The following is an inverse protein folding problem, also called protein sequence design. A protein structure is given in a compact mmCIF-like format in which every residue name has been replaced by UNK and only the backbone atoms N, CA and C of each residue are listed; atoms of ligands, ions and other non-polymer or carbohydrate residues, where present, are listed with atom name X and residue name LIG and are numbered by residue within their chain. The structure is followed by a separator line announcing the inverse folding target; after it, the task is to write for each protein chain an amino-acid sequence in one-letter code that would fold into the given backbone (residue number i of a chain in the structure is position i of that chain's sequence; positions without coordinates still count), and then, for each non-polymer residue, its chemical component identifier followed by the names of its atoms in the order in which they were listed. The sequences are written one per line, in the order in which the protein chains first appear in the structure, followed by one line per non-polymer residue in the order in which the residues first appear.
data_IF_904767665964
#
_entry.id   IF_904767665964
#
_cell.length_a   1.000
_cell.length_b   1.000
_cell.length_c   1.000
_cell.angle_alpha   90.00
_cell.angle_beta   90.00
_cell.angle_gamma   90.00
#
_symmetry.space_group_name_H-M   'P 1'
#
loop_
_entity.id
_entity.type
_entity.pdbx_description
1 polymer ?
#
# COMPACT_ATOMS: atom_id res chain seq x y z
N UNK A 1 22.88 6.28 9.39
CA UNK A 1 22.46 4.77 9.08
C UNK A 1 20.56 4.67 8.01
N UNK A 2 20.40 4.31 6.88
CA UNK A 2 19.70 4.63 6.69
C UNK A 2 18.78 3.79 7.46
N UNK A 3 17.60 4.19 7.89
CA UNK A 3 16.40 3.16 8.48
C UNK A 3 16.15 2.19 7.48
N UNK A 4 15.76 0.97 7.33
CA UNK A 4 15.86 -0.25 6.18
C UNK A 4 13.96 -0.50 6.84
N UNK A 5 13.21 -0.61 5.63
CA UNK A 5 11.66 -1.13 6.02
C UNK A 5 11.43 -1.92 4.46
N UNK A 6 10.98 -2.97 5.15
CA UNK A 6 10.34 -3.88 3.95
C UNK A 6 8.84 -4.00 4.10
N UNK A 7 8.43 -3.05 2.90
CA UNK A 7 6.80 -3.11 2.42
C UNK A 7 6.50 -3.72 1.26
N UNK A 8 5.15 -4.09 1.36
CA UNK A 8 4.46 -4.82 0.07
C UNK A 8 4.08 -3.61 -0.70
N UNK A 9 4.40 -2.63 -1.74
CA UNK A 9 3.69 -1.74 -2.31
C UNK A 9 2.53 -2.31 -4.12
N UNK A 10 1.25 -2.95 -3.23
CA UNK A 10 0.17 -2.67 -4.33
C UNK A 10 -0.31 -1.68 -4.61
N UNK A 11 -0.35 -1.95 -5.91
CA UNK A 11 -1.08 -0.68 -7.27
C UNK A 11 -1.14 -1.44 -8.75
N UNK A 12 -2.09 -0.72 -9.38
CA UNK A 12 -2.60 -1.21 -10.20
C UNK A 12 -1.18 -1.31 -11.53
N UNK A 13 -0.94 -1.89 -12.73
CA UNK A 13 -0.03 -2.12 -13.18
C UNK A 13 0.61 -1.42 -14.25
N UNK A 14 -0.53 0.27 -14.73
CA UNK A 14 -0.07 1.00 -15.45
C UNK A 14 0.82 2.27 -14.45
N UNK A 15 1.12 1.67 -12.63
CA UNK A 15 1.42 2.82 -12.09
C UNK A 15 2.72 2.64 -11.51
N UNK A 16 3.55 1.50 -12.04
CA UNK A 16 5.16 1.01 -11.85
C UNK A 16 5.59 2.75 -12.06
N UNK A 17 5.59 3.63 -12.73
CA UNK A 17 6.35 5.36 -12.23
C UNK A 17 6.27 5.53 -11.17
N UNK A 18 5.25 4.80 -10.63
CA UNK A 18 4.82 5.81 -8.70
C UNK A 18 5.55 4.91 -7.93
N UNK A 19 6.07 3.72 -8.37
CA UNK A 19 6.56 3.20 -7.16
C UNK A 19 8.12 3.78 -7.13
N UNK A 20 9.02 4.20 -8.45
CA UNK A 20 10.06 4.59 -8.39
C UNK A 20 10.36 5.88 -7.66
N UNK A 21 9.00 6.35 -8.33
CA UNK A 21 8.80 7.79 -7.41
C UNK A 21 8.78 7.65 -6.30
N UNK A 22 7.89 6.98 -5.33
CA UNK A 22 8.01 6.72 -4.35
C UNK A 22 9.45 6.69 -3.37
N UNK A 23 10.04 6.10 -3.98
CA UNK A 23 11.67 5.04 -3.35
C UNK A 23 12.22 6.41 -3.32
N UNK A 24 11.91 7.36 -4.72
CA UNK A 24 12.88 8.48 -4.41
C UNK A 24 12.36 9.66 -3.50
N UNK A 25 11.02 9.91 -3.35
CA UNK A 25 10.73 10.75 -2.27
C UNK A 25 10.95 10.02 -0.96
N UNK A 26 11.42 8.76 -0.35
CA UNK A 26 11.76 8.33 0.72
C UNK A 26 13.01 8.61 0.76
N UNK A 27 14.20 8.22 -0.31
CA UNK A 27 15.51 7.87 0.09
C UNK A 27 16.38 9.22 0.50
N UNK A 28 15.64 10.74 0.38
CA UNK A 28 16.54 11.50 0.99
C UNK A 28 16.29 11.90 1.83
N UNK A 29 15.07 11.39 2.69
CA UNK A 29 14.59 11.51 3.72
C UNK A 29 15.55 10.50 4.86
N UNK A 30 15.97 9.60 4.42
CA UNK A 30 17.10 8.33 5.26
C UNK A 30 16.27 7.00 5.18
N UNK A 31 15.10 7.28 4.49
CA UNK A 31 14.34 5.42 4.81
C UNK A 31 14.81 4.92 3.26
N UNK A 32 15.54 3.61 3.55
CA UNK A 32 15.36 2.68 2.57
C UNK A 32 14.13 2.00 2.81
N UNK A 33 13.01 1.62 1.41
CA UNK A 33 12.41 0.98 1.44
C UNK A 33 12.45 -0.28 0.49
N UNK A 34 12.17 -1.58 0.99
CA UNK A 34 12.55 -2.82 -0.13
C UNK A 34 11.49 -3.52 -0.42
N UNK A 35 10.94 -2.86 -1.88
CA UNK A 35 9.41 -3.37 -2.32
C UNK A 35 9.22 -4.44 -2.51
N UNK A 36 8.73 -5.80 -2.26
CA UNK A 36 8.13 -7.42 -2.25
C UNK A 36 7.29 -7.63 -3.20
N UNK A 37 6.73 -6.38 -3.82
CA UNK A 37 5.41 -6.24 -4.44
C UNK A 37 5.69 -7.20 -6.11
N UNK A 38 5.06 -7.74 -6.72
CA UNK A 38 5.59 -8.44 -7.65
C UNK A 38 4.91 -8.02 -9.07
N UNK A 39 5.54 -7.58 -9.81
CA UNK A 39 4.81 -7.14 -11.63
C UNK A 39 4.99 -7.97 -12.51
N UNK A 40 3.72 -8.05 -12.94
CA UNK A 40 2.80 -9.46 -14.01
C UNK A 40 4.13 -9.50 -15.17
N UNK A 41 5.42 -8.89 -15.52
CA UNK A 41 6.75 -9.53 -15.89
C UNK A 41 7.31 -10.65 -15.26
N UNK A 42 7.30 -11.04 -14.05
CA UNK A 42 7.84 -11.87 -12.88
C UNK A 42 6.84 -13.20 -12.56
N UNK A 43 5.61 -13.03 -13.39
CA UNK A 43 4.63 -14.79 -13.15
C UNK A 43 5.07 -15.41 -14.17
N UNK A 44 6.01 -16.43 -13.80
CA UNK A 44 6.50 -17.39 -14.60
C UNK A 44 5.30 -18.12 -15.45
N UNK A 45 4.84 -17.30 -16.69
CA UNK A 45 3.34 -18.38 -17.25
C UNK A 45 2.40 -19.14 -16.44
N UNK A 46 2.38 -18.21 -14.88
CA UNK A 46 1.34 -18.87 -13.73
C UNK A 46 -0.06 -18.19 -14.26
N UNK A 47 -1.17 -19.04 -15.01
CA UNK A 47 -2.56 -18.88 -15.55
C UNK A 47 -3.17 -19.06 -14.29
N UNK A 48 -2.70 -19.29 -13.25
CA UNK A 48 -3.59 -19.91 -11.66
C UNK A 48 -3.63 -19.14 -11.07
N UNK A 49 -5.01 -18.11 -10.28
CA UNK A 49 -5.29 -17.12 -9.60
C UNK A 49 -4.82 -17.38 -8.44
N UNK A 50 -5.23 -18.62 -7.82
CA UNK A 50 -5.01 -19.09 -6.52
C UNK A 50 -3.53 -19.10 -6.46
N UNK A 51 -2.72 -19.90 -7.13
CA UNK A 51 -1.39 -20.20 -7.50
C UNK A 51 -0.75 -19.22 -6.72
N UNK A 52 -0.80 -17.60 -7.43
CA UNK A 52 -0.27 -16.44 -7.60
C UNK A 52 -0.59 -15.44 -6.27
N UNK A 53 -1.98 -15.80 -5.72
CA UNK A 53 -2.33 -15.16 -4.41
C UNK A 53 -1.53 -16.35 -3.02
N UNK A 54 -1.68 -17.41 -3.56
CA UNK A 54 -1.12 -18.07 -2.12
C UNK A 54 0.33 -18.54 -2.69
N UNK A 55 1.00 -18.67 -3.48
CA UNK A 55 2.75 -18.73 -3.87
C UNK A 55 3.16 -17.69 -3.68
N UNK A 56 2.92 -16.39 -4.01
CA UNK A 56 3.83 -15.69 -4.59
C UNK A 56 3.39 -14.29 -3.93
N UNK A 57 2.26 -13.67 -4.03
CA UNK A 57 1.64 -12.75 -2.95
C UNK A 57 1.47 -12.96 -1.81
N UNK A 58 0.88 -13.87 -1.23
CA UNK A 58 1.08 -14.29 0.53
C UNK A 58 2.89 -14.39 1.00
N UNK A 59 3.27 -14.69 0.34
CA UNK A 59 4.89 -15.23 1.02
C UNK A 59 5.08 -13.55 0.52
N UNK A 60 5.09 -13.02 -0.05
CA UNK A 60 5.47 -11.43 -0.40
C UNK A 60 5.16 -10.25 0.85
N UNK A 61 3.86 -10.40 1.24
CA UNK A 61 2.82 -9.95 1.83
C UNK A 61 3.33 -10.16 3.33
N UNK A 62 3.69 -11.91 3.58
CA UNK A 62 4.66 -12.02 4.33
C UNK A 62 5.61 -11.30 5.28
N UNK A 63 6.48 -11.74 3.82
CA UNK A 63 7.70 -10.61 4.32
C UNK A 63 7.72 -9.18 4.74
N UNK A 64 6.82 -8.89 4.04
CA UNK A 64 6.86 -7.40 4.32
C UNK A 64 6.47 -6.92 6.12
N UNK A 65 7.09 -5.94 6.65
CA UNK A 65 6.51 -5.28 7.97
C UNK A 65 5.12 -4.25 7.59
N UNK A 66 4.91 -3.52 6.47
CA UNK A 66 3.88 -2.68 5.67
C UNK A 66 3.51 -3.36 5.12
N UNK A 67 2.41 -2.68 4.64
CA UNK A 67 1.52 -2.90 3.47
C UNK A 67 1.21 -1.09 2.96
N UNK A 68 1.44 -1.14 1.69
CA UNK A 68 1.45 -0.15 1.19
C UNK A 68 0.33 0.36 -0.01
N UNK A 69 -1.19 0.77 0.06
CA UNK A 69 -1.44 0.55 -1.01
C UNK A 69 -1.80 2.10 -2.18
N UNK A 70 -0.90 1.88 -2.80
CA UNK A 70 -1.17 3.08 -3.92
C UNK A 70 -2.33 3.47 -4.64
N UNK A 71 -3.11 4.38 -4.43
CA UNK A 71 -3.94 5.10 -4.21
C UNK A 71 -4.48 5.17 -5.84
N UNK A 72 -4.49 4.86 -6.82
CA UNK A 72 -5.11 6.17 -8.09
C UNK A 72 -6.52 5.61 -8.26
N UNK A 73 -7.55 6.43 -9.10
CA UNK A 73 -8.43 6.16 -9.54
C UNK A 73 -9.06 4.72 -9.92
N UNK A 74 -8.24 4.05 -10.62
CA UNK A 74 -8.34 2.48 -10.97
C UNK A 74 -7.82 1.50 -10.40
N UNK A 75 -7.69 2.26 -9.11
CA UNK A 75 -7.18 0.64 -7.98
C UNK A 75 -8.33 0.45 -7.46
N UNK A 76 -9.36 1.18 -7.22
CA UNK A 76 -10.79 0.75 -6.44
C UNK A 76 -11.56 -0.41 -8.00
N UNK A 77 -11.43 -0.53 -8.52
CA UNK A 77 -12.09 -1.45 -9.30
C UNK A 77 -10.90 -2.87 -9.53
N UNK A 78 -9.95 -2.77 -8.62
CA UNK A 78 -9.04 -4.31 -8.72
C UNK A 78 -9.42 -4.99 -7.33
N UNK A 79 -10.06 -6.09 -8.02
CA UNK A 79 -10.17 -7.31 -7.52
C UNK A 79 -9.34 -7.86 -6.26
N UNK A 80 -7.91 -7.53 -7.50
CA UNK A 80 -6.35 -7.90 -6.89
C UNK A 80 -6.05 -7.21 -5.95
N UNK A 81 -5.97 -5.67 -5.94
CA UNK A 81 -5.50 -4.99 -4.78
C UNK A 81 -6.48 -5.05 -3.14
N UNK A 82 -8.30 -5.75 -4.24
CA UNK A 82 -8.77 -5.74 -2.56
C UNK A 82 -8.43 -6.69 -1.75
N UNK A 83 -8.28 -7.93 -2.82
CA UNK A 83 -7.63 -9.43 -1.38
C UNK A 83 -6.31 -9.27 -1.43
N UNK A 84 -5.50 -8.49 -1.92
CA UNK A 84 -4.10 -8.08 -1.03
C UNK A 84 -4.42 -7.62 0.19
N UNK A 85 -4.89 -6.37 0.30
CA UNK A 85 -5.41 -5.45 1.00
C UNK A 85 -5.77 -6.42 2.35
N UNK A 86 -7.00 -7.26 2.25
CA UNK A 86 -7.86 -8.44 3.12
C UNK A 86 -6.47 -9.17 3.52
N UNK A 87 -5.81 -9.63 2.66
CA UNK A 87 -4.80 -10.68 2.79
C UNK A 87 -3.89 -9.90 4.06
N UNK A 88 -3.42 -8.69 3.75
CA UNK A 88 -2.46 -8.26 5.02
C UNK A 88 -2.96 -7.68 6.11
N UNK A 89 -4.51 -7.46 5.88
CA UNK A 89 -5.54 -7.18 7.34
C UNK A 89 -5.69 -8.84 8.52
N UNK A 90 -5.78 -9.72 7.18
CA UNK A 90 -5.96 -11.02 8.41
C UNK A 90 -4.45 -11.54 8.52
N UNK A 91 -3.20 -10.89 8.01
CA UNK A 91 -2.29 -11.30 8.77
C UNK A 91 -1.89 -9.98 9.63
N UNK A 92 -2.62 -9.70 10.49
CA UNK A 92 -2.27 -8.07 11.43
C UNK A 92 -1.37 -7.23 10.87
N UNK A 93 -1.16 -7.19 9.28
CA UNK A 93 -0.23 -5.78 8.93
C UNK A 93 -0.72 -4.92 9.11
N UNK A 94 0.22 -3.84 8.83
CA UNK A 94 0.10 -2.07 8.92
C UNK A 94 -0.46 -2.13 7.55
N UNK A 95 -1.48 -1.80 7.40
CA UNK A 95 -1.87 -1.06 6.35
C UNK A 95 -2.07 1.10 5.90
N UNK A 96 -1.41 1.31 5.16
CA UNK A 96 -0.79 2.57 4.77
C UNK A 96 -1.86 2.89 3.62
N UNK A 97 -2.17 3.60 3.30
CA UNK A 97 -2.80 4.04 1.84
C UNK A 97 -2.08 5.71 1.04
N UNK A 98 -1.54 5.66 0.24
CA UNK A 98 -0.61 6.40 -0.05
C UNK A 98 -1.30 6.80 -1.52
N UNK A 99 -2.07 8.26 -1.42
CA UNK A 99 -2.47 9.28 -2.60
C UNK A 99 -1.53 9.13 -3.97
N UNK A 100 -1.80 8.66 -4.93
CA UNK A 100 -1.28 9.53 -6.18
C UNK A 100 -0.54 10.80 -6.13
N UNK A 101 0.78 10.93 -6.61
CA UNK A 101 1.23 11.60 -6.92
C UNK A 101 0.50 12.87 -8.38
N UNK A 102 -0.46 13.94 -7.84
CA UNK A 102 -1.18 15.02 -9.18
C UNK A 102 -2.58 14.46 -8.92
N UNK A 103 -3.02 13.22 -8.33
CA UNK A 103 -4.10 12.50 -8.68
C UNK A 103 -5.24 13.77 -7.68
N UNK A 104 -6.70 13.56 -7.61
CA UNK A 104 -7.71 14.65 -7.17
C UNK A 104 -8.23 13.59 -6.00
N UNK A 105 -8.71 13.62 -5.15
CA UNK A 105 -9.70 12.60 -4.05
C UNK A 105 -10.52 12.22 -4.94
N UNK A 106 -10.08 10.66 -5.09
CA UNK A 106 -10.64 9.15 -5.63
C UNK A 106 -11.62 8.49 -4.65
N UNK A 107 -12.40 7.80 -4.76
CA UNK A 107 -12.71 6.32 -4.55
C UNK A 107 -11.69 5.76 -4.56
N UNK A 108 -11.79 5.03 -2.59
CA UNK A 108 -10.90 4.28 -2.43
C UNK A 108 -11.19 2.63 -2.55
N UNK A 109 -10.82 1.57 -2.64
CA UNK A 109 -11.28 0.05 -2.74
C UNK A 109 -12.27 0.34 -1.52
N UNK A 110 -12.49 -0.50 -1.45
CA UNK A 110 -13.95 -1.19 -0.51
C UNK A 110 -12.80 -1.73 0.64
N UNK A 111 -11.39 -2.73 0.39
CA UNK A 111 -10.95 -3.74 1.68
C UNK A 111 -10.17 -1.85 2.53
N UNK A 112 -9.73 -0.96 1.56
CA UNK A 112 -8.86 -0.06 2.08
C UNK A 112 -9.46 0.59 3.09
N UNK A 113 -10.81 1.12 2.65
CA UNK A 113 -11.71 1.66 3.56
C UNK A 113 -11.99 0.87 4.47
N UNK A 114 -12.11 -0.75 5.06
CA UNK A 114 -12.29 -1.05 5.84
C UNK A 114 -11.04 -1.45 6.78
N UNK A 115 -9.89 -1.27 6.24
CA UNK A 115 -8.87 -2.20 6.77
C UNK A 115 -7.69 -1.20 6.98
N UNK A 116 -7.47 0.05 5.95
CA UNK A 116 -6.19 1.21 6.28
C UNK A 116 -6.36 1.55 7.74
N UNK A 117 -4.86 1.47 8.23
CA UNK A 117 -4.83 1.96 9.49
C UNK A 117 -4.28 3.41 9.13
N UNK A 118 -4.19 3.88 7.95
CA UNK A 118 -3.54 5.19 7.69
C UNK A 118 -3.84 5.18 6.17
N UNK A 119 -4.23 6.67 5.86
CA UNK A 119 -4.41 7.37 4.90
C UNK A 119 -3.68 8.39 4.34
N UNK A 120 -2.52 9.01 4.03
CA UNK A 120 -2.17 9.87 3.58
C UNK A 120 -1.31 10.39 1.94
N UNK A 121 -1.15 11.99 2.06
CA UNK A 121 -0.96 12.29 0.82
C UNK A 121 0.19 12.29 0.08
N UNK A 122 0.82 12.71 -0.90
CA UNK A 122 2.18 12.83 -1.27
C UNK A 122 2.91 13.29 -0.64
N UNK A 123 3.77 13.29 0.56
CA UNK A 123 3.83 13.70 0.90
C UNK A 123 5.08 12.98 2.14
N UNK A 124 6.51 12.68 1.84
CA UNK A 124 7.48 11.81 2.16
C UNK A 124 7.37 11.68 3.80
N UNK A 125 7.46 13.16 4.94
CA UNK A 125 7.43 13.02 5.76
C UNK A 125 6.02 12.35 6.45
N UNK A 126 4.47 12.98 6.05
CA UNK A 126 3.56 11.77 5.94
C UNK A 126 3.87 10.48 5.93
N UNK A 127 4.20 10.06 4.56
CA UNK A 127 4.68 8.36 4.41
C UNK A 127 5.81 7.81 5.41
N UNK A 128 6.37 8.36 5.94
CA UNK A 128 7.36 7.79 6.79
C UNK A 128 6.72 7.56 8.21
N UNK A 129 6.01 8.50 8.56
CA UNK A 129 5.49 8.50 9.60
C UNK A 129 4.26 7.39 9.75
N UNK A 130 3.91 7.17 8.68
CA UNK A 130 2.98 6.64 8.88
C UNK A 130 3.44 5.11 8.98
N UNK A 131 4.36 4.82 7.88
CA UNK A 131 5.09 3.56 7.85
C UNK A 131 5.75 3.40 8.99
N UNK A 132 5.84 4.43 10.05
CA UNK A 132 6.66 4.29 11.40
C UNK A 132 5.09 3.81 12.51
N UNK A 133 3.72 4.21 12.00
CA UNK A 133 3.24 3.30 13.06
C UNK A 133 2.33 4.80 13.48
N UNK A 134 2.34 5.84 12.71
CA UNK A 134 1.57 7.59 12.99
C UNK A 134 0.22 6.63 12.28
N UNK A 135 -0.80 7.01 12.63
CA UNK A 135 -2.41 7.21 11.95
C UNK A 135 -2.70 8.39 11.82
N UNK A 136 -2.52 8.46 10.25
CA UNK A 136 -2.46 9.84 9.72
C UNK A 136 -3.52 9.70 8.74
N UNK A 137 -4.94 10.62 8.67
CA UNK A 137 -5.68 10.75 7.48
C UNK A 137 -5.90 11.85 6.62
N UNK A 138 -4.93 12.10 5.51
CA UNK A 138 -5.16 13.45 4.87
C UNK A 138 -5.79 13.09 3.62
N UNK A 139 -5.91 14.00 2.85
CA UNK A 139 -6.88 13.75 1.90
C UNK A 139 -5.41 14.35 0.54
N UNK A 140 -5.52 14.10 -0.61
CA UNK A 140 -4.58 14.39 -1.84
C UNK A 140 -3.93 15.36 -1.88
N UNK A 141 -4.65 16.81 -1.36
CA UNK A 141 -4.11 17.65 -0.84
C UNK A 141 -3.44 17.95 0.46
N UNK A 142 -3.12 16.95 1.32
CA UNK A 142 -2.48 17.28 2.23
C UNK A 142 -3.73 17.77 3.93
N UNK A 143 -4.80 18.02 3.08
CA UNK A 143 -5.56 18.18 4.32
C UNK A 143 -6.50 17.67 5.22
N UNK A 144 -6.83 17.48 6.26
CA UNK A 144 -7.63 16.03 7.13
C UNK A 144 -8.51 15.63 6.93
N UNK A 145 -8.54 14.32 6.71
CA UNK A 145 -9.56 13.66 6.24
C UNK A 145 -10.47 12.76 7.29
N UNK A 146 -11.54 12.45 7.90
CA UNK A 146 -12.00 11.92 8.62
C UNK A 146 -11.59 10.17 8.28
N UNK A 147 -11.36 9.91 9.63
CA UNK A 147 -10.92 8.73 10.44
C UNK A 147 -11.82 7.19 9.29
N UNK A 148 -11.60 6.47 8.38
CA UNK A 148 -12.31 4.92 8.73
C UNK A 148 -12.59 4.41 9.58
N UNK A 149 -13.63 3.98 10.06
CA UNK A 149 -14.08 3.11 11.46
C UNK A 149 -13.05 1.67 10.82
N UNK A 150 -12.05 1.68 11.60
CA UNK A 150 -11.15 0.51 11.38
C UNK A 150 -12.29 -1.30 12.30
N UNK A 151 -12.34 -1.97 11.64
CA UNK A 151 -12.86 -2.94 12.01
C UNK A 151 -11.76 -4.00 12.26
N UNK A 152 -11.35 -3.52 13.39
CA UNK A 152 -10.10 -4.67 14.09
C UNK A 152 -10.92 -5.63 15.04
N UNK A 153 -10.91 -6.30 14.51
CA UNK A 153 -11.34 -7.70 15.08
C UNK A 153 -11.11 -7.52 16.41
N UNK A 154 -11.02 -7.51 17.48
CA UNK A 154 -10.13 -7.95 18.78
C UNK A 154 -9.90 -9.65 18.71
N UNK A 155 -8.67 -10.00 18.55
CA UNK A 155 -8.35 -11.04 18.43
C UNK A 155 -9.03 -11.91 20.41
#
# INVERSE_FOLDING_TARGET
MADKRNVFISHVHKDDHGLQKLKDLLAPKGLEVRDSSIHTGKFNNATDEHYIKTQILAPAINWAGVFICYVSPQTKNSDWVNWEIEYAAKQGKRIVGVWEHGEKECDLPDALKEHADALVGWNGDSIIDAINGKDSWEKPDGGACDPVPLKRHPC
#
